data_IF_030085706775
#
_entry.id   IF_030085706775
#
_cell.length_a   1.000
_cell.length_b   1.000
_cell.length_c   1.000
_cell.angle_alpha   90.00
_cell.angle_beta   90.00
_cell.angle_gamma   90.00
#
_symmetry.space_group_name_H-M   'P 1'
#
loop_
_entity.id
_entity.type
_entity.pdbx_description
1 polymer ?
#
# COMPACT_ATOMS: atom_id res chain seq x y z
N UNK A 1 -26.41 22.72 11.06
CA UNK A 1 -25.39 23.25 10.38
C UNK A 1 -25.95 23.76 9.13
N UNK A 2 -24.98 24.33 8.30
CA UNK A 2 -25.53 25.34 7.02
C UNK A 2 -25.56 24.29 5.97
N UNK A 3 -26.10 24.28 5.16
CA UNK A 3 -26.99 23.44 4.17
C UNK A 3 -25.61 23.05 3.22
N UNK A 4 -24.28 23.84 2.96
CA UNK A 4 -23.50 23.38 2.13
C UNK A 4 -22.56 22.33 3.28
N UNK A 5 -22.37 22.53 4.43
CA UNK A 5 -22.08 21.71 5.68
C UNK A 5 -22.26 20.14 5.18
N UNK A 6 -23.51 20.10 5.45
CA UNK A 6 -24.37 18.67 4.75
C UNK A 6 -23.78 18.33 3.66
N UNK A 7 -23.57 18.93 2.66
CA UNK A 7 -23.40 18.70 0.90
C UNK A 7 -22.15 18.03 0.99
N UNK A 8 -21.16 19.05 1.65
CA UNK A 8 -19.39 18.71 1.77
C UNK A 8 -19.49 17.17 2.19
N UNK A 9 -20.02 16.88 3.98
CA UNK A 9 -20.02 15.86 4.40
C UNK A 9 -20.85 14.75 3.55
N UNK A 10 -21.68 14.89 2.83
CA UNK A 10 -21.81 13.68 1.94
C UNK A 10 -21.64 13.23 0.79
N UNK A 11 -20.95 14.13 0.45
CA UNK A 11 -19.66 14.11 -0.36
C UNK A 11 -18.37 13.44 -0.18
N UNK A 12 -17.90 13.36 0.96
CA UNK A 12 -16.80 13.02 1.61
C UNK A 12 -17.03 11.59 2.25
N UNK A 13 -18.01 10.82 2.34
CA UNK A 13 -18.86 9.97 2.60
C UNK A 13 -19.20 9.28 1.70
N UNK A 14 -19.26 9.93 0.69
CA UNK A 14 -19.07 8.98 -0.90
C UNK A 14 -17.85 8.18 -1.42
N UNK A 15 -16.79 9.35 -0.85
CA UNK A 15 -15.21 9.39 -1.46
C UNK A 15 -15.23 7.95 -0.84
N UNK A 16 -15.49 7.87 0.89
CA UNK A 16 -14.59 6.91 1.88
C UNK A 16 -15.43 5.83 1.36
N UNK A 17 -16.58 5.82 0.80
CA UNK A 17 -17.06 4.07 0.66
C UNK A 17 -16.74 3.92 -1.11
N UNK A 18 -15.72 4.20 -1.96
CA UNK A 18 -15.49 4.02 -3.26
C UNK A 18 -14.20 3.04 -2.96
N UNK A 19 -14.33 2.29 -3.54
CA UNK A 19 -12.86 1.73 -4.04
C UNK A 19 -12.08 1.85 -4.30
N UNK A 20 -10.59 1.72 -3.75
CA UNK A 20 -9.42 2.48 -3.96
C UNK A 20 -9.00 2.23 -5.51
N UNK A 21 -9.61 1.18 -6.26
CA UNK A 21 -9.25 1.32 -7.62
C UNK A 21 -10.30 2.27 -8.68
N UNK A 22 -10.98 2.93 -7.71
CA UNK A 22 -11.91 4.13 -8.79
C UNK A 22 -11.15 5.31 -9.09
N UNK A 23 -10.12 4.96 -7.90
CA UNK A 23 -8.76 6.65 -7.71
C UNK A 23 -7.91 6.43 -8.56
N UNK A 24 -7.73 4.54 -8.99
CA UNK A 24 -6.96 4.70 -10.29
C UNK A 24 -7.33 4.95 -11.65
N UNK A 25 -8.42 5.08 -11.76
CA UNK A 25 -8.88 5.88 -13.30
C UNK A 25 -8.93 7.46 -13.27
N UNK A 26 -8.58 7.99 -12.24
CA UNK A 26 -9.35 9.58 -12.45
C UNK A 26 -8.49 10.63 -13.05
N UNK A 27 -7.21 9.58 -13.69
CA UNK A 27 -5.77 10.68 -14.63
C UNK A 27 -6.32 11.85 -15.31
N UNK A 28 -7.51 11.64 -15.84
CA UNK A 28 -8.10 12.69 -16.47
C UNK A 28 -9.16 13.68 -15.97
N UNK A 29 -9.25 13.70 -14.61
CA UNK A 29 -9.72 14.66 -13.66
C UNK A 29 -9.35 16.00 -13.63
N UNK A 30 -10.50 17.35 -13.96
CA UNK A 30 -9.81 17.90 -13.72
C UNK A 30 -9.19 18.32 -12.34
N UNK A 31 -8.03 19.37 -12.35
CA UNK A 31 -7.51 19.71 -11.21
C UNK A 31 -8.30 19.76 -9.93
N UNK A 32 -9.61 20.66 -10.30
CA UNK A 32 -10.23 21.11 -8.75
C UNK A 32 -11.42 19.83 -8.60
N UNK A 33 -11.42 19.01 -9.02
CA UNK A 33 -11.86 17.50 -8.59
C UNK A 33 -10.68 16.46 -8.11
N UNK A 34 -9.33 16.88 -8.86
CA UNK A 34 -8.42 15.84 -8.67
C UNK A 34 -8.17 16.45 -7.23
N UNK A 35 -8.07 17.22 -6.82
CA UNK A 35 -7.71 17.73 -4.97
C UNK A 35 -8.84 17.43 -4.44
N UNK A 36 -10.20 17.44 -4.41
CA UNK A 36 -10.83 16.72 -3.67
C UNK A 36 -10.89 15.50 -3.38
N UNK A 37 -10.16 14.46 -4.69
CA UNK A 37 -10.01 12.97 -4.62
C UNK A 37 -8.82 12.95 -3.51
N UNK A 38 -8.09 13.66 -4.05
CA UNK A 38 -7.04 13.84 -3.38
C UNK A 38 -6.87 13.86 -1.77
N UNK A 39 -7.72 14.75 -1.23
CA UNK A 39 -8.02 14.66 0.53
C UNK A 39 -8.42 12.94 0.80
N UNK A 40 -9.00 12.95 -0.26
CA UNK A 40 -9.30 11.29 0.68
C UNK A 40 -8.11 10.60 0.71
N UNK A 41 -7.53 10.40 -0.35
CA UNK A 41 -5.77 9.68 -0.75
C UNK A 41 -5.06 9.60 0.59
N UNK A 42 -4.98 11.39 1.24
CA UNK A 42 -4.32 11.21 1.95
C UNK A 42 -4.94 10.87 3.39
N UNK A 43 -6.58 10.76 3.51
CA UNK A 43 -6.67 10.56 4.73
C UNK A 43 -6.60 8.63 4.77
N UNK A 44 -6.89 8.16 3.56
CA UNK A 44 -6.65 6.54 3.11
C UNK A 44 -4.87 6.26 3.63
N UNK A 45 -3.98 7.28 3.44
CA UNK A 45 -2.48 7.09 3.48
C UNK A 45 -2.30 7.06 5.33
N UNK A 46 -2.77 8.14 5.90
CA UNK A 46 -2.91 8.30 7.82
C UNK A 46 -3.46 6.54 7.94
N UNK A 47 -4.40 6.19 7.08
CA UNK A 47 -5.07 4.86 7.80
C UNK A 47 -3.96 3.62 7.72
N UNK A 48 -3.49 3.57 6.47
CA UNK A 48 -1.95 2.53 6.51
C UNK A 48 -1.14 2.86 7.38
N UNK A 49 -0.55 4.19 8.18
CA UNK A 49 -0.24 4.07 8.99
C UNK A 49 -0.51 3.25 10.28
N UNK A 50 -1.17 3.13 10.53
CA UNK A 50 -1.58 2.42 11.89
C UNK A 50 -1.26 0.81 11.18
N UNK A 51 -2.00 0.69 10.13
CA UNK A 51 -2.07 -1.38 9.81
C UNK A 51 -0.79 -1.42 9.90
N UNK A 52 0.26 -0.58 9.15
CA UNK A 52 1.69 -0.96 9.50
C UNK A 52 2.36 -1.01 10.54
N UNK A 53 1.88 -0.02 11.54
CA UNK A 53 2.80 -0.22 13.35
C UNK A 53 1.99 -1.92 13.51
N UNK A 54 0.36 -1.99 13.59
CA UNK A 54 0.01 -3.41 13.51
C UNK A 54 0.51 -4.35 13.05
N UNK A 55 0.55 -4.82 12.07
CA UNK A 55 1.74 -5.16 10.85
C UNK A 55 3.10 -6.05 11.65
N UNK A 56 3.84 -3.98 12.03
CA UNK A 56 5.31 -4.56 12.45
C UNK A 56 5.17 -5.05 14.09
N UNK A 57 3.57 -4.66 14.76
CA UNK A 57 3.41 -5.31 16.48
C UNK A 57 3.32 -6.69 16.47
N UNK A 58 2.49 -7.24 15.20
CA UNK A 58 2.30 -8.63 14.73
C UNK A 58 3.64 -9.17 14.78
N UNK A 59 4.68 -8.74 13.97
CA UNK A 59 6.00 -9.40 13.56
C UNK A 59 6.78 -9.26 15.05
N UNK A 60 6.97 -8.71 15.61
CA UNK A 60 7.71 -8.23 16.96
C UNK A 60 6.92 -9.30 17.96
N UNK A 61 6.25 -9.67 17.61
CA UNK A 61 5.49 -10.44 19.01
C UNK A 61 5.41 -11.91 18.45
N UNK A 62 5.92 -12.25 17.07
CA UNK A 62 5.89 -13.90 16.56
C UNK A 62 7.57 -14.17 17.75
N UNK A 63 7.30 -15.05 18.20
CA UNK A 63 8.22 -15.83 18.86
C UNK A 63 8.51 -17.71 17.65
N UNK A 64 9.81 -17.41 17.50
CA UNK A 64 10.23 -18.73 16.64
C UNK A 64 11.61 -19.44 17.78
N UNK A 65 11.49 -20.66 17.56
CA UNK A 65 12.31 -20.80 18.36
C UNK A 65 13.82 -21.54 17.89
N UNK A 66 14.76 -20.31 17.05
CA UNK A 66 15.51 -20.87 16.46
C UNK A 66 15.73 -22.16 15.14
N UNK A 67 14.66 -22.23 14.86
CA UNK A 67 14.05 -23.63 13.72
C UNK A 67 14.85 -22.29 12.51
N UNK A 68 14.95 -23.15 11.39
CA UNK A 68 15.71 -22.47 10.57
C UNK A 68 14.54 -22.13 9.48
N UNK A 69 13.54 -23.03 9.64
CA UNK A 69 11.78 -22.57 8.59
C UNK A 69 11.21 -21.53 9.50
N UNK A 70 11.18 -21.34 10.41
CA UNK A 70 10.83 -20.39 11.60
C UNK A 70 11.09 -19.10 11.48
N UNK A 71 12.74 -18.70 11.07
CA UNK A 71 13.45 -18.06 10.56
C UNK A 71 13.52 -17.65 9.63
N UNK A 72 13.71 -18.27 8.42
CA UNK A 72 13.59 -18.03 6.78
C UNK A 72 11.76 -17.46 6.68
N UNK A 73 10.34 -17.97 7.58
CA UNK A 73 9.72 -17.56 7.47
C UNK A 73 9.30 -15.55 7.95
N UNK A 74 9.94 -15.67 9.14
CA UNK A 74 10.16 -14.39 9.93
C UNK A 74 11.13 -13.55 9.12
N UNK A 75 11.69 -13.79 8.23
CA UNK A 75 12.72 -12.91 7.18
C UNK A 75 12.38 -12.59 6.37
N UNK A 76 11.54 -13.81 5.52
CA UNK A 76 10.67 -12.95 4.26
C UNK A 76 9.70 -12.32 4.53
N UNK A 77 8.77 -12.01 5.80
CA UNK A 77 8.16 -11.17 6.12
C UNK A 77 8.84 -9.27 6.32
N UNK A 78 9.56 -10.04 6.61
CA UNK A 78 10.46 -8.45 7.10
C UNK A 78 11.07 -7.77 5.87
N UNK A 79 10.97 -8.87 4.56
CA UNK A 79 12.19 -8.30 3.43
C UNK A 79 10.53 -7.78 2.77
N UNK A 80 9.09 -8.07 2.75
CA UNK A 80 8.20 -7.32 2.58
C UNK A 80 7.88 -6.26 3.20
N UNK A 81 7.77 -5.97 4.70
CA UNK A 81 7.41 -5.23 5.44
C UNK A 81 8.60 -3.99 4.87
N UNK A 82 10.13 -4.00 4.68
CA UNK A 82 10.97 -3.17 3.99
C UNK A 82 10.68 -2.59 2.83
N UNK A 83 9.94 -3.81 2.10
CA UNK A 83 8.91 -3.16 0.86
C UNK A 83 8.26 -2.27 0.77
N UNK A 84 7.56 -1.99 1.95
CA UNK A 84 6.37 -1.16 2.26
C UNK A 84 6.83 -0.27 2.80
N UNK A 85 8.14 0.16 3.28
CA UNK A 85 8.50 1.33 3.82
C UNK A 85 8.96 1.90 2.65
N UNK A 86 9.75 1.09 1.93
CA UNK A 86 10.02 2.16 0.81
C UNK A 86 8.67 2.78 0.24
N UNK A 87 7.28 2.19 0.02
CA UNK A 87 6.48 2.58 -0.61
C UNK A 87 6.35 4.14 0.10
N UNK A 88 6.84 4.19 1.39
CA UNK A 88 6.54 5.28 2.20
C UNK A 88 7.13 6.51 1.83
N UNK A 89 8.70 6.25 1.38
CA UNK A 89 9.33 6.90 0.76
C UNK A 89 9.13 7.48 -0.51
N UNK A 90 8.37 6.67 -1.14
CA UNK A 90 8.10 7.38 -2.58
C UNK A 90 6.86 7.99 -2.67
N UNK A 91 6.13 7.77 -1.59
CA UNK A 91 5.08 9.08 -1.54
C UNK A 91 5.38 10.17 -1.11
N UNK A 92 6.51 10.28 -0.02
CA UNK A 92 7.01 11.40 0.46
C UNK A 92 7.78 12.25 -0.84
N UNK A 93 8.54 11.67 -1.51
CA UNK A 93 8.98 11.88 -2.84
C UNK A 93 7.80 12.69 -3.62
N UNK A 94 6.78 12.23 -3.83
CA UNK A 94 5.77 12.35 -4.48
C UNK A 94 5.14 13.91 -4.03
N UNK A 95 4.92 14.23 -2.86
CA UNK A 95 4.68 15.40 -1.74
C UNK A 95 5.67 16.77 -2.44
N UNK A 96 6.64 16.17 -2.68
CA UNK A 96 7.80 17.23 -2.84
C UNK A 96 7.95 17.94 -4.29
N UNK A 97 7.58 17.01 -4.97
CA UNK A 97 7.78 16.85 -7.19
C UNK A 97 6.66 17.97 -7.30
N UNK A 98 6.62 18.55 -8.59
CA UNK A 98 5.43 18.85 -9.32
C UNK A 98 5.11 18.04 -10.42
N UNK A 99 4.02 17.22 -9.91
CA UNK A 99 3.10 16.38 -11.53
C UNK A 99 1.80 17.06 -11.29
N UNK A 100 0.81 16.81 -12.29
CA UNK A 100 -0.31 16.98 -12.05
C UNK A 100 -1.05 16.02 -10.95
N UNK A 101 -2.06 17.14 -10.41
CA UNK A 101 -2.64 16.73 -9.26
C UNK A 101 -3.28 15.11 -9.50
N UNK A 102 -4.16 14.96 -10.33
CA UNK A 102 -5.15 13.68 -11.10
C UNK A 102 -3.69 12.61 -11.48
N UNK A 103 -2.47 12.94 -11.86
CA UNK A 103 -1.45 11.88 -12.34
C UNK A 103 -0.73 11.29 -10.68
N UNK A 104 -0.82 12.07 -9.74
CA UNK A 104 -0.35 11.81 -8.67
C UNK A 104 -1.31 11.05 -7.28
N UNK A 105 -2.44 11.58 -7.94
CA UNK A 105 -3.14 10.90 -7.24
C UNK A 105 -3.64 9.12 -7.75
N UNK A 106 -3.50 8.53 -8.99
CA UNK A 106 -3.40 7.66 -9.83
C UNK A 106 -2.06 6.65 -8.89
N UNK A 107 -1.00 7.33 -9.26
CA UNK A 107 -0.17 6.57 -8.37
C UNK A 107 0.20 6.43 -7.10
N UNK A 108 -0.43 7.20 -6.20
CA UNK A 108 -0.72 6.99 -4.50
C UNK A 108 -1.60 5.83 -4.69
N UNK A 109 -2.96 6.48 -5.39
CA UNK A 109 -3.84 5.14 -5.37
C UNK A 109 -3.38 3.80 -5.52
N UNK A 110 -2.80 3.63 -6.66
CA UNK A 110 -1.71 2.16 -7.32
C UNK A 110 -0.72 1.74 -5.64
N UNK A 111 0.05 2.91 -5.07
CA UNK A 111 0.98 2.35 -3.81
C UNK A 111 0.08 2.08 -2.91
N UNK A 112 -1.37 2.56 -2.34
CA UNK A 112 -1.95 2.47 -1.40
C UNK A 112 -2.51 1.15 -1.52
N UNK A 113 -2.82 0.56 -2.69
CA UNK A 113 -3.79 -0.77 -3.04
C UNK A 113 -2.70 -1.57 -2.56
N UNK A 114 -1.19 -1.50 -3.19
CA UNK A 114 -0.44 -2.44 -2.78
C UNK A 114 0.24 -2.32 -0.90
N UNK A 115 0.45 -1.50 -0.75
CA UNK A 115 1.00 -1.58 0.76
C UNK A 115 -0.01 -1.86 1.44
N UNK A 116 -2.05 -1.91 1.15
CA UNK A 116 -2.82 -2.15 1.87
C UNK A 116 -2.79 -4.07 1.65
N UNK A 117 -2.68 -4.53 0.87
CA UNK A 117 -2.53 -5.87 0.24
C UNK A 117 -1.34 -6.82 1.32
N UNK A 118 -0.22 -6.08 1.19
CA UNK A 118 1.07 -6.56 1.54
C UNK A 118 0.64 -6.40 2.89
N UNK A 119 0.45 -5.25 3.42
CA UNK A 119 0.33 -5.69 5.27
C UNK A 119 -1.01 -6.50 5.52
N UNK A 120 -1.39 -6.36 4.96
CA UNK A 120 -3.04 -7.46 4.62
C UNK A 120 -2.09 -9.17 4.64
N UNK A 121 -1.17 -9.13 4.53
CA UNK A 121 -0.59 -10.68 4.31
C UNK A 121 0.42 -10.46 5.46
N UNK A 122 1.02 -9.61 5.54
CA UNK A 122 1.73 -10.05 6.87
C UNK A 122 0.66 -10.64 7.77
N UNK A 123 0.05 -9.35 8.17
CA UNK A 123 -0.95 -9.23 9.46
C UNK A 123 -1.33 -10.60 9.51
N UNK A 124 -2.03 -11.63 8.76
CA UNK A 124 -2.79 -12.77 8.53
C UNK A 124 -1.74 -14.00 8.82
N UNK A 125 -0.35 -13.60 8.04
CA UNK A 125 0.66 -14.75 8.15
C UNK A 125 1.14 -14.96 9.39
N UNK A 126 1.21 -13.86 10.09
CA UNK A 126 1.43 -13.63 11.60
C UNK A 126 1.01 -14.55 12.29
N UNK A 127 -0.62 -14.67 12.41
CA UNK A 127 -1.80 -15.28 12.65
C UNK A 127 -1.40 -16.87 12.83
N UNK A 128 -0.98 -17.37 11.27
CA UNK A 128 -1.08 -18.66 10.51
C UNK A 128 0.34 -19.57 10.89
N UNK A 129 1.36 -18.37 11.30
CA UNK A 129 3.15 -19.11 11.47
C UNK A 129 2.93 -20.01 12.40
N UNK A 130 2.01 -20.20 13.64
CA UNK A 130 2.42 -20.86 14.87
C UNK A 130 2.29 -22.11 14.29
N UNK A 131 1.00 -22.58 13.50
CA UNK A 131 0.06 -23.75 12.55
C UNK A 131 1.38 -24.72 11.76
N UNK A 132 2.00 -23.42 11.24
CA UNK A 132 2.69 -24.52 10.16
C UNK A 132 4.29 -25.01 10.40
N UNK A 133 4.12 -25.24 11.81
CA UNK A 133 4.95 -25.78 13.07
C UNK A 133 5.14 -27.17 12.53
N UNK A 134 6.60 -27.49 11.83
CA UNK A 134 6.54 -29.27 11.14
C UNK A 134 6.69 -29.54 9.79
N UNK A 135 5.39 -28.17 8.88
CA UNK A 135 4.88 -28.88 7.79
C UNK A 135 5.64 -28.03 6.99
N UNK A 136 6.97 -28.52 6.41
CA UNK A 136 7.61 -28.14 5.38
C UNK A 136 6.85 -27.84 3.95
N UNK A 137 6.02 -28.71 3.61
CA UNK A 137 5.39 -28.06 2.32
C UNK A 137 4.46 -27.07 2.62
N UNK A 138 3.68 -26.64 3.46
CA UNK A 138 3.10 -25.38 4.07
C UNK A 138 4.24 -24.20 4.50
N UNK A 139 5.37 -24.74 4.92
CA UNK A 139 6.28 -24.02 4.77
C UNK A 139 6.97 -23.34 3.35
N UNK A 140 6.95 -23.98 2.38
CA UNK A 140 7.77 -23.54 1.39
C UNK A 140 6.84 -22.73 0.65
N UNK A 141 5.34 -22.87 0.12
CA UNK A 141 4.46 -22.67 -0.20
C UNK A 141 4.54 -20.75 0.24
N UNK A 142 4.44 -20.93 1.61
CA UNK A 142 4.37 -19.74 2.88
C UNK A 142 5.26 -18.85 2.22
N UNK A 143 6.43 -19.18 2.11
CA UNK A 143 8.10 -18.54 1.37
C UNK A 143 7.73 -17.81 0.65
N UNK A 144 7.44 -18.86 -0.91
CA UNK A 144 7.35 -18.80 -2.07
C UNK A 144 6.23 -17.04 -2.51
N UNK A 145 5.09 -17.18 -1.36
CA UNK A 145 3.63 -16.53 -1.79
C UNK A 145 4.55 -14.79 -1.14
N UNK A 146 5.15 -15.03 -0.32
CA UNK A 146 6.18 -13.94 0.15
C UNK A 146 6.68 -13.60 -1.22
N UNK A 147 8.25 -14.14 -1.47
CA UNK A 147 8.68 -13.94 -2.97
C UNK A 147 8.09 -13.43 -3.80
N UNK A 148 6.81 -14.24 -4.18
CA UNK A 148 6.21 -13.10 -5.48
C UNK A 148 5.36 -12.40 -5.07
N UNK A 149 5.01 -11.86 -3.92
CA UNK A 149 4.32 -10.89 -3.24
C UNK A 149 5.66 -9.11 -4.07
N UNK A 150 6.93 -10.12 -3.00
CA UNK A 150 8.11 -8.85 -3.29
C UNK A 150 8.56 -8.38 -4.28
N UNK A 151 8.13 -9.50 -5.09
CA UNK A 151 8.28 -9.19 -6.70
C UNK A 151 7.62 -8.22 -7.77
N UNK A 152 6.33 -8.92 -7.32
CA UNK A 152 5.26 -8.05 -7.73
C UNK A 152 5.04 -6.43 -6.75
N UNK A 153 5.65 -6.23 -6.04
CA UNK A 153 5.87 -5.13 -5.39
C UNK A 153 6.94 -4.00 -5.79
N UNK A 154 7.67 -5.37 -6.13
CA UNK A 154 8.90 -4.19 -7.58
C UNK A 154 8.64 -4.49 -8.55
N UNK A 155 7.75 -4.73 -9.52
CA UNK A 155 6.92 -4.58 -10.09
C UNK A 155 6.50 -3.28 -10.35
N UNK A 156 5.30 -3.03 -9.35
CA UNK A 156 4.45 -1.25 -8.96
C UNK A 156 5.42 -0.43 -8.99
N UNK A 157 6.28 -0.73 -8.04
CA UNK A 157 7.09 0.66 -7.90
C UNK A 157 7.92 1.06 -8.99
N UNK A 158 7.93 0.02 -9.85
CA UNK A 158 9.18 0.22 -11.74
C UNK A 158 7.60 0.61 -12.50
N UNK A 159 6.77 0.51 -12.36
CA UNK A 159 5.55 0.98 -12.96
C UNK A 159 5.15 2.57 -12.67
N UNK A 160 4.93 2.76 -11.74
CA UNK A 160 4.60 3.80 -10.87
C UNK A 160 6.09 5.40 -10.99
N UNK A 161 7.30 4.58 -11.30
CA UNK A 161 8.46 4.91 -11.22
C UNK A 161 8.42 5.66 -12.42
N UNK A 162 8.33 5.20 -13.71
CA UNK A 162 8.09 5.03 -15.23
C UNK A 162 6.79 6.48 -15.60
N UNK A 163 5.55 6.32 -14.63
CA UNK A 163 4.67 6.87 -14.78
C UNK A 163 4.46 8.20 -14.36
N UNK A 164 5.25 8.22 -13.09
CA UNK A 164 5.75 9.46 -12.66
C UNK A 164 6.85 10.54 -13.61
N UNK A 165 7.70 9.88 -13.74
CA UNK A 165 9.12 10.33 -14.61
C UNK A 165 8.23 10.99 -16.14
N UNK A 166 7.24 10.08 -16.72
CA UNK A 166 6.37 10.51 -17.81
C UNK A 166 5.82 11.81 -17.99
N UNK A 167 4.97 11.88 -16.21
CA UNK A 167 4.26 12.94 -15.63
C UNK A 167 5.12 14.12 -15.59
N UNK A 168 6.13 13.82 -15.05
CA UNK A 168 7.03 15.15 -14.43
C UNK A 168 8.09 16.15 -15.83
N UNK A 169 7.90 14.70 -16.91
CA UNK A 169 8.47 15.50 -18.41
C UNK A 169 7.68 15.88 -19.37
N UNK A 170 6.12 15.57 -18.50
CA UNK A 170 5.13 15.89 -19.54
C UNK A 170 5.34 15.10 -21.08
N UNK A 171 5.56 13.68 -20.50
CA UNK A 171 5.41 12.71 -21.54
C UNK A 171 4.17 11.83 -21.75
N UNK A 172 3.62 11.05 -22.63
CA UNK A 172 2.44 10.18 -22.46
C UNK A 172 3.24 8.98 -21.69
N UNK A 173 1.69 8.21 -21.27
CA UNK A 173 1.94 7.43 -19.86
C UNK A 173 0.13 6.48 -20.59
#
# INVERSE_FOLDING_TARGET
MSGVEELVEARAERLRDMPIDFFRTVKEASEHEASIYYEEIQRRRELMKAKFEEAQACLKALKWEDELDEEMRWETMNDLMDKIDQTQEILHDHDHRRIPISHRLVLEAELLAEMNRSLSLVIASCAESPRLKGDKIAHERFVQDFCERIRYTDDVYYDVHIKFLKSYLDMPW
#
